data_IF_220650981100
#
_entry.id   IF_220650981100
#
_cell.length_a   1.000
_cell.length_b   1.000
_cell.length_c   1.000
_cell.angle_alpha   90.00
_cell.angle_beta   90.00
_cell.angle_gamma   90.00
#
_symmetry.space_group_name_H-M   'P 1'
#
loop_
_entity.id
_entity.type
_entity.pdbx_description
1 polymer ?
#
# COMPACT_ATOMS: atom_id res chain seq x y z
N UNK A 1 57.53 -9.62 -30.88
CA UNK A 1 56.31 -10.43 -31.77
C UNK A 1 55.85 -10.73 -30.28
N UNK A 2 56.48 -11.85 -29.95
CA UNK A 2 55.55 -12.75 -28.34
C UNK A 2 54.76 -11.52 -27.69
N UNK A 3 55.31 -10.55 -27.27
CA UNK A 3 54.75 -9.69 -26.12
C UNK A 3 53.60 -8.94 -26.90
N UNK A 4 53.71 -8.86 -28.05
CA UNK A 4 52.34 -8.22 -28.50
C UNK A 4 50.87 -8.38 -28.37
N UNK A 5 51.38 -9.82 -29.08
CA UNK A 5 50.21 -10.85 -29.24
C UNK A 5 49.58 -10.66 -27.79
N UNK A 6 50.35 -11.51 -26.58
CA UNK A 6 49.90 -11.62 -25.57
C UNK A 6 49.23 -10.36 -25.05
N UNK A 7 49.44 -9.19 -25.09
CA UNK A 7 48.85 -8.09 -24.52
C UNK A 7 47.27 -7.72 -25.13
N UNK A 8 47.75 -8.00 -26.59
CA UNK A 8 46.37 -8.42 -27.35
C UNK A 8 45.04 -9.47 -26.85
N UNK A 9 45.46 -10.63 -26.86
CA UNK A 9 44.80 -11.58 -26.03
C UNK A 9 44.26 -11.38 -24.56
N UNK A 10 45.36 -10.61 -24.11
CA UNK A 10 45.17 -10.25 -22.49
C UNK A 10 43.65 -9.31 -22.21
N UNK A 11 43.80 -8.29 -23.68
CA UNK A 11 42.58 -6.93 -23.44
C UNK A 11 41.02 -7.70 -24.59
N UNK A 12 41.61 -8.29 -25.21
CA UNK A 12 40.22 -9.17 -26.00
C UNK A 12 39.60 -9.76 -25.04
N UNK A 13 40.14 -10.54 -23.97
CA UNK A 13 39.57 -11.47 -22.56
C UNK A 13 38.88 -10.12 -21.48
N UNK A 14 39.59 -9.29 -21.29
CA UNK A 14 38.91 -8.02 -20.92
C UNK A 14 37.13 -7.46 -21.25
N UNK A 15 37.32 -7.73 -22.53
CA UNK A 15 36.47 -7.42 -23.38
C UNK A 15 35.01 -8.25 -22.84
N UNK A 16 35.20 -9.65 -22.46
CA UNK A 16 34.16 -10.66 -21.94
C UNK A 16 34.06 -10.60 -20.92
N UNK A 17 33.61 -9.67 -19.82
CA UNK A 17 33.58 -9.70 -18.44
C UNK A 17 31.97 -9.40 -18.85
N UNK A 18 31.52 -10.31 -17.80
CA UNK A 18 29.96 -10.14 -17.74
C UNK A 18 29.43 -8.92 -17.41
N UNK A 19 28.90 -7.54 -17.62
CA UNK A 19 28.54 -6.77 -16.93
C UNK A 19 27.48 -7.00 -15.76
N UNK A 20 28.24 -7.01 -14.57
CA UNK A 20 27.39 -6.68 -13.71
C UNK A 20 26.64 -5.58 -13.43
N UNK A 21 25.14 -5.68 -13.36
CA UNK A 21 24.29 -4.77 -13.30
C UNK A 21 23.81 -4.04 -12.09
N UNK A 22 23.84 -3.43 -12.02
CA UNK A 22 23.79 -3.00 -10.04
C UNK A 22 22.32 -2.93 -10.45
N UNK A 23 21.72 -3.03 -9.09
CA UNK A 23 20.61 -3.61 -8.79
C UNK A 23 20.39 -1.95 -8.44
N UNK A 24 18.79 -2.23 -8.64
CA UNK A 24 17.72 -1.14 -8.91
C UNK A 24 17.57 -0.86 -6.89
N UNK A 25 18.07 0.09 -6.55
CA UNK A 25 17.79 0.78 -5.42
C UNK A 25 16.16 1.62 -5.55
N UNK A 26 15.32 1.14 -4.47
CA UNK A 26 14.10 2.28 -4.08
C UNK A 26 14.27 3.20 -3.68
N UNK A 27 14.41 4.68 -4.07
CA UNK A 27 14.09 5.69 -3.51
C UNK A 27 13.44 6.19 -2.30
N UNK A 28 11.70 5.81 -3.07
CA UNK A 28 10.69 6.13 -1.95
C UNK A 28 9.51 4.81 -2.18
N UNK A 29 8.86 4.37 -1.04
CA UNK A 29 7.75 4.03 -0.97
C UNK A 29 6.92 4.50 -0.16
N UNK A 30 5.76 5.05 -0.79
CA UNK A 30 4.42 5.65 -0.56
C UNK A 30 3.42 4.69 -0.45
N UNK A 31 2.51 4.53 0.61
CA UNK A 31 1.35 3.78 0.65
C UNK A 31 -0.05 4.85 0.80
N UNK A 32 -1.23 4.91 -0.01
CA UNK A 32 -2.72 5.72 0.41
C UNK A 32 -3.52 4.67 0.92
N UNK A 33 -4.17 4.65 1.97
CA UNK A 33 -5.67 3.55 2.02
C UNK A 33 -6.52 4.37 1.62
N UNK A 34 -7.66 4.11 0.95
CA UNK A 34 -8.69 4.83 0.48
C UNK A 34 -9.78 3.71 0.43
N UNK A 35 -11.20 4.26 1.00
CA UNK A 35 -12.52 3.00 -0.08
C UNK A 35 -12.87 3.02 -1.33
N UNK A 36 -12.48 3.52 -2.15
CA UNK A 36 -12.22 3.42 -3.83
C UNK A 36 -11.16 2.50 -3.54
N UNK A 37 -9.99 2.79 -3.43
CA UNK A 37 -8.95 1.47 -4.07
C UNK A 37 -7.80 2.20 -2.46
N UNK A 38 -6.74 1.08 -2.45
CA UNK A 38 -5.41 1.02 -1.51
C UNK A 38 -4.07 1.61 -2.52
N UNK A 39 -3.50 2.20 -2.66
CA UNK A 39 -2.16 2.66 -4.13
C UNK A 39 -1.01 2.47 -3.32
N UNK A 40 0.11 1.61 -3.53
CA UNK A 40 1.54 1.69 -3.01
C UNK A 40 2.04 2.23 -4.53
N UNK A 41 3.47 3.18 -4.19
CA UNK A 41 3.98 3.99 -5.04
C UNK A 41 5.28 3.99 -4.75
N UNK A 42 6.15 2.86 -5.52
CA UNK A 42 7.67 2.71 -5.44
C UNK A 42 7.63 3.48 -6.69
N UNK A 43 8.93 4.42 -6.00
CA UNK A 43 10.16 5.57 -6.70
C UNK A 43 11.70 4.27 -6.83
N UNK A 44 12.02 5.13 -8.28
CA UNK A 44 13.56 4.64 -8.54
C UNK A 44 13.86 5.01 -9.88
N UNK A 45 15.65 5.31 -9.75
CA UNK A 45 15.81 5.82 -10.71
C UNK A 45 16.24 5.37 -11.75
N UNK A 46 15.66 3.74 -12.18
CA UNK A 46 15.46 3.01 -13.35
C UNK A 46 14.18 2.60 -13.36
N UNK A 47 13.72 1.92 -14.26
CA UNK A 47 12.56 1.00 -14.76
C UNK A 47 12.56 -0.06 -13.74
N UNK A 48 11.38 -0.15 -13.09
CA UNK A 48 11.01 -1.41 -12.61
C UNK A 48 10.47 -2.77 -13.04
N UNK A 49 10.96 -4.15 -13.50
CA UNK A 49 10.15 -4.94 -13.95
C UNK A 49 9.62 -5.67 -12.89
N UNK A 50 8.41 -6.36 -13.44
CA UNK A 50 7.81 -6.74 -12.29
C UNK A 50 6.74 -8.04 -12.24
N UNK A 51 6.75 -8.79 -12.11
CA UNK A 51 5.02 -9.92 -12.19
C UNK A 51 4.31 -9.94 -11.27
N UNK A 52 2.86 -10.00 -11.31
CA UNK A 52 1.86 -9.49 -10.50
C UNK A 52 1.26 -10.99 -10.62
N UNK A 53 0.71 -11.77 -9.03
CA UNK A 53 0.15 -12.63 -9.37
C UNK A 53 -0.82 -12.94 -8.39
N UNK A 54 -1.83 -13.51 -8.01
CA UNK A 54 -2.67 -13.75 -6.69
C UNK A 54 -2.56 -14.99 -6.20
N UNK A 55 -2.44 -15.43 -5.16
CA UNK A 55 -2.59 -16.88 -4.43
C UNK A 55 -3.92 -16.58 -3.78
N UNK A 56 -4.54 -18.23 -3.86
CA UNK A 56 -5.93 -17.96 -2.98
C UNK A 56 -5.38 -18.90 -1.76
N UNK A 57 -6.57 -19.01 -0.86
CA UNK A 57 -6.37 -19.84 0.76
C UNK A 57 -4.93 -19.48 1.42
N UNK A 58 -4.84 -18.50 2.23
CA UNK A 58 -5.79 -17.44 2.37
C UNK A 58 -5.37 -16.56 1.00
N UNK A 59 -6.35 -15.15 0.99
CA UNK A 59 -6.31 -14.43 0.20
C UNK A 59 -4.97 -13.72 -0.44
N UNK A 60 -4.19 -13.35 -0.92
CA UNK A 60 -2.49 -12.79 -1.39
C UNK A 60 -2.33 -11.98 -2.59
N UNK A 61 -1.94 -11.25 -2.87
CA UNK A 61 -0.99 -10.49 -3.80
C UNK A 61 0.16 -10.57 -3.88
N UNK A 62 0.98 -10.97 -4.29
CA UNK A 62 2.19 -11.08 -4.59
C UNK A 62 2.38 -10.40 -6.39
N UNK A 63 3.95 -9.77 -5.74
CA UNK A 63 4.58 -8.60 -6.74
C UNK A 63 6.17 -9.27 -6.76
N UNK A 64 6.72 -9.81 -7.95
CA UNK A 64 8.17 -9.87 -7.75
C UNK A 64 8.91 -9.00 -8.34
N UNK A 65 9.54 -7.85 -8.11
CA UNK A 65 10.37 -7.01 -8.43
C UNK A 65 11.92 -7.45 -8.86
N UNK A 66 11.90 -7.81 -10.23
CA UNK A 66 13.29 -8.18 -10.91
C UNK A 66 14.42 -6.69 -10.74
N UNK A 67 15.88 -7.38 -10.53
CA UNK A 67 17.01 -6.77 -10.23
C UNK A 67 16.86 -5.52 -8.81
N UNK A 68 15.65 -5.74 -8.00
CA UNK A 68 15.40 -4.74 -6.93
C UNK A 68 15.65 -5.63 -5.62
N UNK A 69 16.99 -4.44 -5.18
CA UNK A 69 17.43 -4.63 -3.47
C UNK A 69 16.47 -4.34 -2.52
N UNK A 70 16.52 -4.77 -1.63
CA UNK A 70 15.79 -5.08 -0.33
C UNK A 70 16.78 -3.71 0.69
N UNK A 71 15.97 -2.60 0.38
CA UNK A 71 16.39 -1.38 1.27
C UNK A 71 15.89 -0.52 2.03
N UNK A 72 16.04 0.01 2.68
CA UNK A 72 15.05 1.10 3.85
C UNK A 72 13.75 1.64 3.20
N UNK A 73 13.57 2.09 2.21
CA UNK A 73 12.31 2.38 1.92
C UNK A 73 11.31 0.99 1.77
N UNK A 74 11.84 0.27 1.05
CA UNK A 74 10.73 -1.16 1.17
C UNK A 74 11.10 -2.08 2.39
N UNK A 75 11.83 -1.89 3.13
CA UNK A 75 11.93 -2.44 4.67
C UNK A 75 10.67 -1.90 5.15
N UNK A 76 10.78 -0.39 5.43
CA UNK A 76 9.48 0.36 5.71
C UNK A 76 7.94 0.20 5.73
N UNK A 77 7.76 -0.58 4.35
CA UNK A 77 6.35 -0.69 4.08
C UNK A 77 5.94 -1.88 5.02
N UNK A 78 6.46 -2.40 5.58
CA UNK A 78 5.85 -2.99 7.31
C UNK A 78 5.23 -2.36 8.07
N UNK A 79 5.54 -1.10 8.22
CA UNK A 79 5.47 -0.26 9.37
C UNK A 79 4.51 0.88 8.33
N UNK A 80 3.80 0.90 6.99
CA UNK A 80 3.32 2.17 6.65
C UNK A 80 1.97 1.47 6.62
N UNK A 81 1.49 -0.09 6.23
CA UNK A 81 0.55 -0.66 5.97
C UNK A 81 -0.42 -0.56 7.43
N UNK A 82 -1.63 0.16 7.73
CA UNK A 82 -2.08 0.66 8.74
C UNK A 82 -3.30 -0.33 8.88
N UNK A 83 -3.65 -0.56 10.58
CA UNK A 83 -4.97 -1.64 10.77
C UNK A 83 -6.11 -1.05 10.10
N UNK A 84 -6.43 0.16 9.65
CA UNK A 84 -7.43 0.55 9.01
C UNK A 84 -7.82 1.08 7.60
N UNK A 85 -6.26 -0.05 6.97
CA UNK A 85 -6.55 -0.62 5.70
C UNK A 85 -7.49 -0.86 5.04
N UNK A 86 -8.55 -0.79 3.97
CA UNK A 86 -9.39 -1.39 3.77
C UNK A 86 -9.37 -3.01 3.30
N UNK A 87 -8.29 -3.31 2.36
CA UNK A 87 -8.02 -3.88 1.69
C UNK A 87 -6.51 -5.35 1.96
N UNK A 88 -5.45 -4.50 2.21
CA UNK A 88 -4.05 -4.57 3.05
C UNK A 88 -4.55 -5.07 4.91
N UNK A 89 -4.12 -6.45 4.91
CA UNK A 89 -3.72 -6.84 6.62
C UNK A 89 -2.76 -6.20 6.68
N UNK A 90 -1.55 -7.03 6.24
CA UNK A 90 0.09 -6.53 6.49
C UNK A 90 0.85 -6.87 5.08
N UNK A 91 2.17 -6.86 5.23
CA UNK A 91 2.70 -6.46 3.60
C UNK A 91 4.26 -7.32 4.50
N UNK A 92 4.73 -8.29 3.57
CA UNK A 92 5.93 -8.86 3.87
C UNK A 92 6.84 -8.41 2.30
N UNK A 93 8.18 -8.13 3.10
CA UNK A 93 9.41 -7.66 2.02
C UNK A 93 10.28 -8.79 2.34
N UNK A 94 11.07 -9.94 1.15
CA UNK A 94 11.81 -10.61 1.43
C UNK A 94 12.63 -10.67 -0.40
N UNK A 95 14.01 -10.90 -0.06
CA UNK A 95 14.79 -11.10 -1.08
C UNK A 95 14.17 -12.99 -1.12
N UNK A 96 13.63 -12.72 -2.31
CA UNK A 96 12.94 -14.35 -3.09
C UNK A 96 14.13 -15.43 -3.37
N UNK A 97 14.94 -14.70 -4.28
CA UNK A 97 16.29 -15.17 -5.17
C UNK A 97 17.01 -14.34 -5.23
N UNK A 98 18.38 -14.56 -6.02
CA UNK A 98 19.26 -14.14 -6.38
C UNK A 98 18.06 -13.00 -7.79
N UNK A 99 18.47 -11.45 -7.51
CA UNK A 99 17.84 -10.49 -8.49
C UNK A 99 16.48 -10.65 -8.77
N UNK A 100 15.54 -10.99 -7.29
CA UNK A 100 14.59 -11.03 -7.30
C UNK A 100 13.92 -10.62 -5.66
N UNK A 101 13.50 -9.42 -5.46
CA UNK A 101 12.72 -8.98 -4.12
C UNK A 101 11.01 -9.34 -4.36
N UNK A 102 10.28 -9.92 -3.16
CA UNK A 102 9.20 -10.10 -3.48
C UNK A 102 8.52 -9.37 -2.32
N UNK A 103 7.44 -8.56 -2.89
CA UNK A 103 6.81 -8.21 -2.18
C UNK A 103 5.37 -9.07 -1.81
N UNK A 104 5.25 -9.63 -0.51
CA UNK A 104 3.55 -10.46 -0.29
C UNK A 104 2.40 -9.67 0.39
N UNK A 105 1.16 -9.00 -0.11
CA UNK A 105 0.42 -8.38 0.49
C UNK A 105 -0.18 -9.71 0.76
N UNK A 106 -0.75 -9.41 2.27
CA UNK A 106 -1.79 -10.29 2.86
C UNK A 106 -3.06 -10.06 2.45
N UNK A 107 -4.62 -10.21 2.24
CA UNK A 107 -5.35 -9.74 1.94
C UNK A 107 -6.51 -9.41 2.83
N UNK A 108 -7.57 -8.44 3.09
CA UNK A 108 -8.65 -8.55 4.00
C UNK A 108 -10.07 -8.84 3.03
N UNK A 109 -10.12 -8.77 1.59
CA UNK A 109 -10.97 -9.24 1.02
C UNK A 109 -10.73 -9.77 -0.11
N UNK A 110 -11.36 -10.29 -1.49
CA UNK A 110 -10.93 -10.07 -2.71
C UNK A 110 -10.79 -9.03 -3.51
N UNK A 111 -9.58 -8.72 -4.62
CA UNK A 111 -9.46 -7.05 -5.14
C UNK A 111 -9.47 -7.48 -6.49
N UNK A 112 -8.84 -6.65 -7.27
CA UNK A 112 -9.10 -6.37 -8.71
C UNK A 112 -7.67 -5.84 -8.66
N UNK A 113 -6.41 -6.01 -8.84
CA UNK A 113 -5.46 -5.04 -8.32
C UNK A 113 -4.65 -4.51 -10.29
N UNK A 114 -4.10 -3.06 -10.12
CA UNK A 114 -3.81 -2.87 -11.20
C UNK A 114 -2.20 -2.32 -10.96
N UNK A 115 -1.34 -3.08 -11.49
CA UNK A 115 0.13 -2.41 -11.51
C UNK A 115 0.36 -2.19 -12.61
N UNK A 116 1.05 -1.17 -12.54
CA UNK A 116 1.83 -0.23 -14.13
C UNK A 116 2.62 1.02 -14.06
N UNK A 117 3.52 0.93 -14.25
CA UNK A 117 4.93 2.01 -15.11
C UNK A 117 4.30 3.31 -15.38
N UNK A 118 4.95 4.17 -14.11
CA UNK A 118 4.83 5.70 -14.76
C UNK A 118 6.50 6.28 -15.00
N UNK A 119 6.99 6.79 -16.76
CA UNK A 119 7.68 7.42 -16.56
C UNK A 119 7.96 8.18 -15.63
N UNK A 120 9.09 9.01 -15.60
CA UNK A 120 9.73 10.44 -14.98
C UNK A 120 9.34 11.66 -15.58
N UNK A 121 9.07 12.49 -14.69
CA UNK A 121 8.31 13.86 -14.72
C UNK A 121 8.27 14.51 -13.89
N UNK A 122 8.78 15.92 -14.43
CA UNK A 122 9.10 16.80 -13.66
C UNK A 122 10.55 16.15 -12.11
N UNK A 123 9.96 16.47 -11.10
CA UNK A 123 10.97 15.80 -9.26
C UNK A 123 10.44 14.72 -9.52
N UNK A 124 9.75 14.07 -10.36
CA UNK A 124 9.70 11.94 -10.00
C UNK A 124 10.04 11.36 -11.02
N UNK A 125 10.82 10.42 -10.57
CA UNK A 125 11.29 9.40 -11.26
C UNK A 125 10.70 8.74 -11.98
N UNK A 126 11.16 6.92 -12.48
CA UNK A 126 10.32 6.29 -12.35
C UNK A 126 10.03 5.37 -11.52
N UNK A 127 8.15 5.11 -11.32
CA UNK A 127 7.21 4.89 -10.50
C UNK A 127 6.45 3.62 -11.05
N UNK A 128 6.72 2.58 -9.95
CA UNK A 128 5.91 1.13 -9.87
C UNK A 128 4.58 1.81 -8.84
N UNK A 129 3.65 1.60 -9.56
CA UNK A 129 1.83 1.99 -9.12
C UNK A 129 1.36 0.46 -9.56
N UNK A 130 0.84 0.46 -7.57
CA UNK A 130 -0.45 -0.70 -7.34
C UNK A 130 -1.53 -0.17 -6.97
N UNK A 131 -2.47 -0.12 -7.49
CA UNK A 131 -3.38 0.12 -7.25
C UNK A 131 -4.33 -1.38 -6.98
N UNK A 132 -4.94 -1.31 -5.75
CA UNK A 132 -6.00 -2.01 -5.10
C UNK A 132 -7.07 -2.00 -4.88
N UNK A 133 -8.20 -1.90 -5.73
CA UNK A 133 -9.25 -1.78 -5.90
C UNK A 133 -10.23 -3.37 -5.15
N UNK A 134 -11.21 -2.85 -4.82
CA UNK A 134 -11.98 -3.92 -4.31
C UNK A 134 -12.66 -4.51 -5.81
N UNK A 135 -13.15 -6.04 -5.41
CA UNK A 135 -13.56 -6.76 -6.55
C UNK A 135 -15.13 -6.76 -6.41
N UNK A 136 -15.74 -6.57 -5.66
CA UNK A 136 -17.02 -5.32 -5.31
C UNK A 136 -16.80 -3.74 -5.19
N UNK A 137 -17.11 -2.97 -6.10
CA UNK A 137 -16.85 -1.33 -5.89
C UNK A 137 -17.55 -0.91 -4.74
N UNK A 138 -17.08 0.36 -4.09
CA UNK A 138 -18.10 0.83 -3.38
C UNK A 138 -18.78 1.67 -4.12
N UNK A 139 -20.35 1.47 -3.83
CA UNK A 139 -21.18 2.73 -4.15
C UNK A 139 -21.40 3.71 -3.27
N UNK A 140 -21.26 5.15 -3.17
CA UNK A 140 -21.28 6.21 -2.69
C UNK A 140 -22.91 6.34 -2.41
N UNK A 141 -23.44 6.54 -2.80
CA UNK A 141 -25.70 6.28 -3.07
C UNK A 141 -25.31 5.39 -2.22
N UNK A 142 -25.42 3.81 -2.26
CA UNK A 142 -25.84 3.16 -1.33
C UNK A 142 -25.02 3.37 0.25
N UNK A 143 -24.30 3.86 0.29
CA UNK A 143 -23.47 4.42 1.54
C UNK A 143 -24.38 5.41 2.13
N UNK A 144 -24.72 6.34 1.98
CA UNK A 144 -25.85 7.14 2.07
C UNK A 144 -26.81 6.95 2.07
N UNK A 145 -27.34 6.28 2.05
CA UNK A 145 -29.24 5.16 1.88
C UNK A 145 -28.71 4.72 3.66
N UNK A 146 -27.44 4.40 3.62
CA UNK A 146 -27.36 3.59 5.14
C UNK A 146 -26.86 4.68 6.19
N UNK A 147 -27.00 5.80 5.78
CA UNK A 147 -26.68 6.70 7.00
C UNK A 147 -27.85 7.64 7.31
N UNK A 148 -29.01 6.95 7.16
CA UNK A 148 -30.27 7.67 7.45
C UNK A 148 -30.15 8.11 9.07
N UNK A 149 -30.60 9.78 9.59
CA UNK A 149 -30.37 10.23 10.89
C UNK A 149 -31.16 9.61 12.06
N UNK A 150 -30.31 9.19 12.82
CA UNK A 150 -30.61 9.16 14.24
C UNK A 150 -31.11 10.71 15.11
N UNK A 151 -32.41 10.74 14.76
CA UNK A 151 -33.19 11.85 15.57
C UNK A 151 -32.42 13.73 15.50
N UNK A 152 -32.91 14.18 14.41
CA UNK A 152 -33.38 15.63 14.92
C UNK A 152 -34.93 15.81 15.93
N UNK A 153 -34.14 15.27 17.35
CA UNK A 153 -35.43 16.06 18.29
C UNK A 153 -35.18 17.08 18.20
N UNK A 154 -36.82 17.64 17.66
CA UNK A 154 -37.20 19.10 17.43
C UNK A 154 -37.52 18.90 19.42
N UNK A 155 -37.09 20.13 20.47
CA UNK A 155 -37.53 19.68 21.56
C UNK A 155 -38.64 20.81 21.67
N UNK A 156 -39.54 19.58 21.85
CA UNK A 156 -40.85 20.65 22.66
C UNK A 156 -40.67 21.33 24.06
N UNK A 157 -41.05 22.49 23.45
CA UNK A 157 -40.73 23.30 24.28
C UNK A 157 -41.88 23.12 25.65
N UNK A 158 -42.15 22.28 26.51
CA UNK A 158 -42.70 21.99 27.70
C UNK A 158 -42.43 23.38 29.11
N UNK A 159 -42.94 24.00 28.95
CA UNK A 159 -42.66 25.21 30.21
C UNK A 159 -43.04 24.45 31.26
N UNK A 160 -41.72 24.23 32.62
CA UNK A 160 -41.69 24.33 33.78
C UNK A 160 -41.78 25.10 34.33
N UNK A 161 -42.59 25.95 34.81
CA UNK A 161 -41.93 27.34 35.46
C UNK A 161 -43.47 26.94 37.34
N UNK A 162 -42.75 26.87 38.36
CA UNK A 162 -43.11 27.10 39.49
C UNK A 162 -43.22 25.51 40.36
N UNK A 163 -42.46 25.18 41.66
CA UNK A 163 -42.86 25.71 42.56
C UNK A 163 -41.76 25.61 43.53
N UNK A 164 -41.78 26.23 44.60
CA UNK A 164 -41.11 26.21 45.76
C UNK A 164 -41.35 25.23 47.04
N UNK A 165 -40.54 24.52 47.49
CA UNK A 165 -41.03 23.34 48.26
C UNK A 165 -41.77 23.85 49.98
N UNK A 166 -42.66 23.55 50.53
CA UNK A 166 -43.40 23.92 51.79
C UNK A 166 -44.56 22.59 52.29
N UNK A 167 -44.34 21.88 52.73
CA UNK A 167 -43.98 21.65 54.63
C UNK A 167 -44.41 20.51 54.66
N UNK A 168 -43.91 19.75 56.18
CA UNK A 168 -44.01 18.58 56.62
C UNK A 168 -45.24 18.49 57.25
N UNK A 169 -45.65 17.85 57.38
CA UNK A 169 -46.49 16.68 58.59
C UNK A 169 -46.96 15.41 58.17
N UNK A 170 -46.80 14.72 58.81
CA UNK A 170 -47.40 13.93 60.16
C UNK A 170 -48.30 13.51 60.62
N UNK A 171 -49.00 11.98 60.82
CA UNK A 171 -49.14 11.00 61.01
C UNK A 171 -50.69 10.51 60.62
N UNK A 172 -50.83 9.33 61.13
CA UNK A 172 -51.45 8.40 61.19
C UNK A 172 -52.93 8.63 61.13
N UNK A 173 -53.54 7.64 60.92
CA UNK A 173 -54.83 7.51 61.36
C UNK A 173 -56.19 7.84 60.91
#
# INVERSE_FOLDING_TARGET
>A
MLKSIAKLVIFGLLLWLPHAQAAIAISSARVWPALEYTRLTLESAKPIHYELFSIRNPDRLVIDLKDVETNGPLNELVGKIRSDDPYIKSVRVARFKPGITRLVFDLKSQVKPQLFNLLPVAKYNHRLVLDIYPAIPFDPMMALLQEEPTTHTLGSTSTMVNQLPQESESNKK
#
